data_IF_269447705932
#
_entry.id   IF_269447705932
#
_cell.length_a   1.000
_cell.length_b   1.000
_cell.length_c   1.000
_cell.angle_alpha   90.00
_cell.angle_beta   90.00
_cell.angle_gamma   90.00
#
_symmetry.space_group_name_H-M   'P 1'
#
loop_
_entity.id
_entity.type
_entity.pdbx_description
1 polymer ?
#
# COMPACT_ATOMS: atom_id res chain seq x y z
N UNK A 1 -18.50 -9.46 2.40
CA UNK A 1 -17.43 -10.09 2.61
C UNK A 1 -16.33 -9.67 1.87
N UNK A 2 -15.05 -9.36 1.55
CA UNK A 2 -14.09 -9.12 0.52
C UNK A 2 -13.85 -9.79 -0.46
N UNK A 3 -13.46 -9.23 -1.37
CA UNK A 3 -13.00 -10.59 -2.53
C UNK A 3 -11.86 -11.08 -2.01
N UNK A 4 -11.16 -12.47 -1.59
CA UNK A 4 -9.85 -12.64 -1.38
C UNK A 4 -9.10 -12.66 -2.61
N UNK A 5 -7.81 -12.39 -1.91
CA UNK A 5 -6.45 -12.01 -3.23
C UNK A 5 -6.09 -13.31 -3.66
N UNK A 6 -5.88 -13.52 -5.15
CA UNK A 6 -5.33 -14.13 -6.16
C UNK A 6 -3.59 -14.93 -5.32
N UNK A 7 -3.30 -15.78 -5.47
CA UNK A 7 -2.19 -15.60 -4.84
C UNK A 7 -0.76 -15.79 -6.12
N UNK A 8 -1.34 -15.50 -6.48
CA UNK A 8 -0.29 -14.34 -8.23
C UNK A 8 -0.08 -13.43 -7.89
N UNK A 9 -0.58 -12.99 -6.90
CA UNK A 9 -0.21 -11.40 -5.98
C UNK A 9 -0.72 -10.26 -7.27
N UNK A 10 -1.59 -10.57 -8.79
CA UNK A 10 -1.95 -10.00 -10.20
C UNK A 10 -3.21 -9.33 -9.58
N UNK A 11 -3.13 -7.99 -9.77
CA UNK A 11 -4.46 -6.99 -9.76
C UNK A 11 -4.86 -6.83 -8.36
N UNK A 12 -4.29 -7.29 -7.18
CA UNK A 12 -4.31 -6.87 -5.89
C UNK A 12 -4.79 -5.60 -5.73
N UNK A 13 -3.84 -4.16 -5.78
CA UNK A 13 -4.40 -3.62 -5.41
C UNK A 13 -5.99 -3.13 -6.41
N UNK A 14 -6.39 -3.22 -7.64
CA UNK A 14 -7.24 -3.03 -7.77
C UNK A 14 -9.06 -3.96 -7.14
N UNK A 15 -8.62 -5.13 -6.75
CA UNK A 15 -9.09 -5.43 -5.96
C UNK A 15 -9.59 -4.91 -3.98
N UNK A 16 -8.02 -4.45 -3.94
CA UNK A 16 -8.14 -3.80 -2.64
C UNK A 16 -8.93 -2.58 -2.88
N UNK A 17 -8.71 -1.84 -3.72
CA UNK A 17 -9.74 -0.45 -4.36
C UNK A 17 -10.70 -0.45 -4.29
N UNK A 18 -11.47 -1.84 -4.46
CA UNK A 18 -13.12 -1.77 -4.44
C UNK A 18 -13.63 -2.13 -3.75
N UNK A 19 -12.51 -2.75 -2.41
CA UNK A 19 -13.16 -2.86 -1.47
C UNK A 19 -11.90 -2.35 0.11
N UNK A 20 -11.92 -0.76 0.02
CA UNK A 20 -11.43 -0.07 0.99
C UNK A 20 -11.33 -0.56 2.38
N UNK A 21 -12.70 -0.57 2.94
CA UNK A 21 -13.12 -1.15 3.86
C UNK A 21 -12.52 -2.08 4.76
N UNK A 22 -12.27 -3.42 3.71
CA UNK A 22 -11.60 -4.53 4.89
C UNK A 22 -10.11 -4.48 4.48
N UNK A 23 -9.49 -3.13 4.00
CA UNK A 23 -8.30 -2.89 4.36
C UNK A 23 -7.70 -2.02 5.17
N UNK A 24 -6.89 -2.39 6.15
CA UNK A 24 -6.67 -2.43 6.83
C UNK A 24 -5.16 -1.89 7.12
N UNK A 25 -4.27 -0.96 7.94
CA UNK A 25 -3.25 0.05 7.33
C UNK A 25 -2.46 0.53 9.12
N UNK A 26 -1.98 0.34 9.63
CA UNK A 26 -1.65 0.38 10.41
C UNK A 26 0.31 1.13 10.62
N UNK A 27 0.64 2.33 10.51
CA UNK A 27 1.61 2.93 10.82
C UNK A 27 2.43 2.41 11.91
N UNK A 28 3.85 1.68 11.08
CA UNK A 28 4.73 1.15 11.80
C UNK A 28 5.97 2.34 12.12
N UNK A 29 6.11 2.61 10.98
CA UNK A 29 7.79 4.02 10.98
C UNK A 29 6.91 4.94 10.35
N UNK A 30 7.58 6.35 10.73
CA UNK A 30 8.03 7.68 9.81
C UNK A 30 9.01 8.58 10.15
N UNK A 31 9.72 8.47 8.75
CA UNK A 31 10.92 9.05 8.96
C UNK A 31 11.02 10.22 8.13
N UNK A 32 11.41 11.52 8.27
CA UNK A 32 11.88 12.16 7.48
C UNK A 32 13.24 12.85 7.48
N UNK A 33 13.78 12.45 6.26
CA UNK A 33 15.36 12.91 5.75
C UNK A 33 15.09 13.95 4.64
N UNK A 34 14.97 15.44 4.76
CA UNK A 34 15.04 16.22 3.60
C UNK A 34 14.28 16.80 3.44
N UNK A 35 13.50 17.04 2.11
CA UNK A 35 12.09 17.11 2.11
C UNK A 35 11.31 15.73 1.72
N UNK A 36 12.23 15.00 2.03
CA UNK A 36 11.26 13.43 1.89
C UNK A 36 10.74 12.42 3.00
N UNK A 37 9.73 12.12 3.35
CA UNK A 37 9.35 11.66 4.10
C UNK A 37 8.99 10.30 3.26
N UNK A 38 9.13 8.97 4.32
CA UNK A 38 8.69 7.84 4.52
C UNK A 38 8.42 7.38 4.92
N UNK A 39 6.98 6.59 4.93
CA UNK A 39 6.28 5.86 5.75
C UNK A 39 6.41 4.45 5.77
N UNK A 40 6.42 3.87 6.62
CA UNK A 40 5.98 2.10 6.91
C UNK A 40 4.43 1.37 7.37
N UNK A 41 3.88 1.17 6.70
CA UNK A 41 2.82 0.53 6.89
C UNK A 41 3.06 -1.08 7.50
N UNK A 42 2.28 -1.85 8.62
CA UNK A 42 1.95 -2.91 8.46
C UNK A 42 0.49 -2.99 7.99
N UNK A 43 0.08 -3.69 6.98
CA UNK A 43 -1.27 -3.61 6.29
C UNK A 43 -1.83 -5.40 6.46
N UNK A 44 -3.21 -4.91 6.31
CA UNK A 44 -3.81 -6.23 6.32
C UNK A 44 -4.61 -6.67 5.50
N UNK A 45 -4.81 -7.72 4.62
CA UNK A 45 -6.43 -7.52 3.63
C UNK A 45 -6.77 -8.71 4.12
N UNK A 46 -8.11 -9.44 4.59
CA UNK A 46 -8.47 -10.86 4.30
C UNK A 46 -7.73 -12.09 4.42
N UNK A 47 -7.05 -12.87 3.57
CA UNK A 47 -6.25 -13.65 3.97
C UNK A 47 -4.64 -13.25 3.64
N UNK A 48 -4.34 -12.29 3.45
CA UNK A 48 -2.97 -11.51 3.69
C UNK A 48 -2.83 -10.54 4.41
N UNK A 49 -1.25 -10.66 4.94
CA UNK A 49 -1.00 -9.59 5.42
C UNK A 49 0.34 -9.31 5.38
N UNK A 50 1.03 -8.21 5.01
CA UNK A 50 2.38 -8.01 5.24
C UNK A 50 2.49 -6.13 5.42
N UNK A 51 3.34 -5.37 4.50
CA UNK A 51 3.82 -4.06 3.87
C UNK A 51 3.55 -3.29 3.00
N UNK A 52 3.11 -1.97 3.74
CA UNK A 52 3.28 -1.05 2.70
C UNK A 52 4.23 0.22 2.85
N UNK A 53 5.12 0.19 1.89
CA UNK A 53 6.01 1.15 2.32
C UNK A 53 5.30 2.41 1.05
N UNK A 54 6.01 3.79 1.28
CA UNK A 54 5.49 5.13 1.03
C UNK A 54 6.56 6.02 1.36
N UNK A 55 7.04 6.58 -0.28
CA UNK A 55 8.01 7.52 0.01
C UNK A 55 7.46 9.12 -0.43
N UNK A 56 7.06 10.09 -0.01
CA UNK A 56 6.35 11.30 -0.71
C UNK A 56 7.43 12.70 -0.51
N UNK A 57 7.71 13.08 -1.52
CA UNK A 57 8.91 14.31 -1.84
C UNK A 57 7.79 15.27 -2.37
N UNK A 58 7.56 16.40 -2.02
CA UNK A 58 7.02 17.62 -2.31
C UNK A 58 5.40 17.59 -2.39
N UNK A 59 4.91 16.64 -1.60
CA UNK A 59 3.38 15.92 -1.92
C UNK A 59 3.06 15.37 -2.93
N UNK A 60 4.16 14.39 -3.34
CA UNK A 60 4.16 13.51 -4.35
C UNK A 60 4.70 12.21 -3.86
N UNK A 61 3.86 10.86 -3.73
CA UNK A 61 4.15 9.83 -4.00
C UNK A 61 5.22 9.29 -4.80
N UNK A 62 6.37 9.65 -4.36
CA UNK A 62 7.87 9.17 -5.44
C UNK A 62 7.85 7.86 -5.44
N UNK A 63 7.66 7.16 -4.10
CA UNK A 63 7.67 5.59 -4.08
C UNK A 63 6.56 4.99 -3.66
N UNK A 64 6.66 3.68 -4.08
CA UNK A 64 5.57 2.89 -3.25
C UNK A 64 5.70 1.35 -3.56
N UNK A 65 5.97 0.24 -2.20
CA UNK A 65 6.21 -0.77 -2.35
C UNK A 65 4.96 -1.40 -1.60
N UNK A 66 3.88 -2.47 -1.88
CA UNK A 66 3.08 -3.32 -1.12
C UNK A 66 3.71 -4.39 -1.77
N UNK A 67 4.16 -5.33 -0.46
CA UNK A 67 4.57 -6.75 0.08
C UNK A 67 2.96 -6.93 0.80
N UNK A 68 2.45 -8.10 0.22
CA UNK A 68 1.45 -9.27 0.89
C UNK A 68 2.13 -10.38 1.34
N UNK A 69 3.15 -10.85 1.06
CA UNK A 69 3.82 -12.53 1.08
C UNK A 69 3.17 -13.02 0.73
N UNK A 70 2.65 -12.87 -0.85
CA UNK A 70 1.79 -13.75 -2.23
C UNK A 70 2.59 -13.71 -2.96
N UNK A 71 3.74 -13.59 -2.75
CA UNK A 71 4.73 -14.11 -3.77
C UNK A 71 5.46 -12.94 -4.61
N UNK A 72 4.65 -11.70 -4.84
CA UNK A 72 4.81 -10.85 -5.98
C UNK A 72 4.42 -9.67 -4.96
N UNK A 73 5.67 -8.68 -4.85
CA UNK A 73 5.68 -7.09 -4.47
C UNK A 73 5.43 -6.05 -5.54
N UNK A 74 4.31 -5.70 -5.79
CA UNK A 74 3.66 -4.34 -6.25
C UNK A 74 4.15 -3.07 -6.17
N UNK A 75 4.68 -2.69 -7.32
CA UNK A 75 5.59 -1.28 -7.07
C UNK A 75 4.81 -0.08 -8.29
N UNK A 76 5.11 1.18 -7.90
CA UNK A 76 4.39 1.70 -8.47
C UNK A 76 4.99 1.95 -10.46
N UNK A 77 6.04 1.45 -10.54
CA UNK A 77 6.36 0.47 -12.28
C UNK A 77 5.84 -0.64 -12.72
N UNK A 78 5.17 -1.52 -12.13
CA UNK A 78 4.55 -3.12 -12.05
C UNK A 78 2.63 -2.56 -11.94
N UNK A 79 1.92 -1.72 -11.58
CA UNK A 79 0.96 -0.87 -11.01
C UNK A 79 0.86 0.64 -10.36
N UNK A 80 0.20 0.66 -11.90
CA UNK A 80 -0.33 2.72 -11.39
C UNK A 80 -0.91 2.71 -10.90
N UNK A 81 -2.18 1.68 -10.13
CA UNK A 81 -3.02 2.14 -9.26
C UNK A 81 -2.21 1.96 -7.95
N UNK A 82 -1.21 1.42 -7.69
CA UNK A 82 -0.63 1.75 -6.56
C UNK A 82 -0.37 3.36 -6.03
N UNK A 83 -0.68 4.46 -6.76
CA UNK A 83 -0.57 5.35 -5.99
C UNK A 83 -1.84 5.89 -5.90
N UNK A 84 -3.03 5.30 -5.89
CA UNK A 84 -4.55 5.84 -5.03
C UNK A 84 -4.68 5.11 -4.54
N UNK A 85 -3.91 3.80 -4.16
CA UNK A 85 -4.35 2.99 -2.66
C UNK A 85 -3.18 3.71 -1.86
N UNK A 86 -2.16 4.36 -1.45
CA UNK A 86 -1.30 4.89 -1.03
C UNK A 86 -1.75 6.05 -0.83
N UNK A 87 -2.79 7.21 -1.94
CA UNK A 87 -3.41 8.29 -1.53
C UNK A 87 -4.37 7.86 -0.13
N UNK A 88 -5.17 7.10 -0.77
CA UNK A 88 -5.94 6.67 0.72
C UNK A 88 -5.53 6.14 1.96
N UNK A 89 -4.63 5.43 1.65
CA UNK A 89 -3.73 5.14 2.67
C UNK A 89 -3.57 6.58 3.76
N UNK A 90 -2.18 7.00 3.04
CA UNK A 90 -1.98 8.47 3.53
C UNK A 90 -3.35 9.46 4.51
N UNK A 91 -4.16 9.30 3.33
CA UNK A 91 -5.44 10.41 4.17
C UNK A 91 -6.31 9.87 5.38
N UNK A 92 -5.88 8.17 5.45
CA UNK A 92 -6.62 7.43 7.19
C UNK A 92 -5.77 8.12 7.55
N UNK A 93 -4.28 7.76 7.79
CA UNK A 93 -2.82 7.69 8.68
C UNK A 93 -3.02 9.42 9.23
N UNK A 94 -3.32 10.30 8.57
CA UNK A 94 -3.76 11.86 8.94
C UNK A 94 -4.44 11.98 9.71
#
# INVERSE_FOLDING_TARGET
>A
MAKPLPLSGVGVVRIILKNKDAFQCNLRSKETQGERTSYLFDVFYENAAGTLNIAVEKDEIVLAALNLSLGKVTNLNNDANLKKLCKYVLEKAA
#
